data_IF_082750638632
#
_entry.id   IF_082750638632
#
_cell.length_a   1.000
_cell.length_b   1.000
_cell.length_c   1.000
_cell.angle_alpha   90.00
_cell.angle_beta   90.00
_cell.angle_gamma   90.00
#
_symmetry.space_group_name_H-M   'P 1'
#
loop_
_entity.id
_entity.type
_entity.pdbx_description
1 polymer ?
#
# COMPACT_ATOMS: atom_id res chain seq x y z
N UNK A 1 -1.93 -32.74 66.55
CA UNK A 1 -2.50 -31.79 65.42
C UNK A 1 -1.98 -31.75 64.40
N UNK A 2 -3.08 -31.99 63.60
CA UNK A 2 -3.02 -31.39 61.58
C UNK A 2 -3.38 -30.24 61.65
N UNK A 3 -2.07 -29.66 60.35
CA UNK A 3 -1.98 -28.67 60.08
C UNK A 3 -2.37 -28.49 58.71
N UNK A 4 -3.76 -27.69 57.98
CA UNK A 4 -4.17 -28.04 56.85
C UNK A 4 -3.48 -26.82 56.46
N UNK A 5 -2.52 -26.38 55.07
CA UNK A 5 -2.44 -25.64 54.50
C UNK A 5 -3.49 -25.69 53.27
N UNK A 6 -3.46 -24.23 52.77
CA UNK A 6 -4.65 -23.90 52.09
C UNK A 6 -3.82 -23.10 50.70
N UNK A 7 -4.05 -23.75 49.79
CA UNK A 7 -3.22 -23.36 48.23
C UNK A 7 -4.40 -22.21 47.89
N UNK A 8 -4.18 -21.32 47.66
CA UNK A 8 -4.93 -19.98 47.01
C UNK A 8 -4.28 -19.96 45.58
N UNK A 9 -5.23 -20.26 44.47
CA UNK A 9 -5.38 -20.11 43.17
C UNK A 9 -5.60 -19.06 43.04
N UNK A 10 -4.23 -17.79 42.67
CA UNK A 10 -5.05 -16.88 41.59
C UNK A 10 -5.07 -16.91 40.36
N UNK A 11 -6.19 -16.94 40.01
CA UNK A 11 -6.21 -16.95 38.36
C UNK A 11 -6.46 -15.71 37.73
N UNK A 12 -4.99 -15.25 37.31
CA UNK A 12 -4.57 -14.41 36.18
C UNK A 12 -5.88 -14.18 34.93
N UNK A 13 -6.81 -13.57 34.66
CA UNK A 13 -7.82 -13.21 33.32
C UNK A 13 -6.35 -11.89 32.32
N UNK A 14 -6.11 -12.73 31.37
CA UNK A 14 -5.56 -12.21 30.65
C UNK A 14 -6.58 -11.85 29.75
N UNK A 15 -7.23 -10.14 29.62
CA UNK A 15 -7.89 -9.65 28.84
C UNK A 15 -7.10 -9.35 27.86
N UNK A 16 -6.84 -10.08 26.35
CA UNK A 16 -6.37 -9.32 24.98
C UNK A 16 -7.95 -9.19 24.57
N UNK A 17 -7.34 -7.55 24.27
CA UNK A 17 -8.42 -6.78 23.39
C UNK A 17 -8.33 -7.31 22.02
N UNK A 18 -9.19 -7.91 21.24
CA UNK A 18 -8.62 -7.95 19.91
C UNK A 18 -9.09 -6.41 19.21
N UNK A 19 -7.47 -6.75 18.71
CA UNK A 19 -7.32 -5.23 17.73
C UNK A 19 -8.16 -5.52 16.73
N UNK A 20 -9.07 -4.72 16.46
CA UNK A 20 -10.14 -4.78 15.19
C UNK A 20 -8.94 -4.56 13.75
N UNK A 21 -8.36 -5.41 13.88
CA UNK A 21 -7.91 -5.27 12.14
C UNK A 21 -8.23 -4.97 11.59
N UNK A 22 -8.04 -3.50 10.98
CA UNK A 22 -8.86 -3.17 9.66
C UNK A 22 -8.20 -4.48 8.76
N UNK A 23 -8.68 -5.51 8.43
CA UNK A 23 -8.83 -6.30 7.30
C UNK A 23 -7.77 -5.94 6.06
N UNK A 24 -6.95 -6.29 5.30
CA UNK A 24 -6.06 -5.39 4.18
C UNK A 24 -7.23 -6.09 3.08
N UNK A 25 -7.42 -5.40 1.92
CA UNK A 25 -8.07 -6.13 0.99
C UNK A 25 -7.13 -5.44 -0.50
N UNK A 26 -7.15 -6.49 -1.58
CA UNK A 26 -6.71 -5.80 -2.78
C UNK A 26 -7.58 -6.19 -4.18
N UNK A 27 -7.27 -4.87 -5.05
CA UNK A 27 -8.22 -5.26 -6.27
C UNK A 27 -7.07 -4.21 -7.26
N UNK A 28 -7.60 -5.29 -8.52
CA UNK A 28 -7.06 -4.89 -10.13
C UNK A 28 -7.79 -3.32 -10.21
N UNK A 29 -7.08 -2.18 -10.87
CA UNK A 29 -7.53 -0.78 -11.14
C UNK A 29 -7.69 -0.85 -12.51
N UNK A 30 -8.27 -1.11 -13.67
CA UNK A 30 -8.63 -1.47 -15.34
C UNK A 30 -7.50 -0.58 -15.69
N UNK A 31 -7.00 0.55 -15.71
CA UNK A 31 -6.79 1.60 -16.19
C UNK A 31 -6.41 2.82 -15.39
N UNK A 32 -5.56 3.81 -15.80
CA UNK A 32 -5.38 5.25 -15.86
C UNK A 32 -6.96 5.74 -15.38
N UNK A 33 -7.75 5.72 -16.32
CA UNK A 33 -9.33 6.18 -16.77
C UNK A 33 -9.17 6.58 -14.93
N UNK A 34 -9.49 5.00 -14.86
CA UNK A 34 -10.28 4.36 -13.24
C UNK A 34 -9.12 4.85 -12.13
N UNK A 35 -8.18 4.93 -12.01
CA UNK A 35 -7.42 4.98 -11.28
C UNK A 35 -7.50 6.62 -10.92
N UNK A 36 -7.62 7.74 -11.69
CA UNK A 36 -7.86 9.26 -11.51
C UNK A 36 -9.56 9.14 -11.19
N UNK A 37 -10.19 8.50 -11.83
CA UNK A 37 -11.66 8.63 -10.97
C UNK A 37 -11.96 8.22 -9.77
N UNK A 38 -11.17 7.09 -9.24
CA UNK A 38 -10.75 7.19 -7.68
C UNK A 38 -10.35 8.59 -7.17
N UNK A 39 -10.12 9.48 -7.56
CA UNK A 39 -9.74 10.53 -6.56
C UNK A 39 -8.85 10.76 -6.20
N UNK A 40 -7.65 9.90 -6.09
CA UNK A 40 -6.29 9.53 -5.56
C UNK A 40 -5.60 11.41 -4.76
N UNK A 41 -6.39 11.49 -3.10
CA UNK A 41 -5.16 12.61 -3.59
C UNK A 41 -3.73 11.60 -2.76
N UNK A 42 -2.52 12.15 -3.62
CA UNK A 42 -1.19 11.94 -3.52
C UNK A 42 -0.56 11.93 -2.00
N UNK A 43 -0.79 11.50 -1.09
CA UNK A 43 0.36 11.66 0.10
C UNK A 43 2.00 11.71 -0.28
N UNK A 44 2.49 10.75 -1.04
CA UNK A 44 4.01 10.43 -1.27
C UNK A 44 3.85 9.45 -2.89
N UNK A 45 4.82 9.05 -3.24
CA UNK A 45 5.30 7.63 -4.39
C UNK A 45 6.78 7.59 -3.40
N UNK A 46 6.73 6.40 -3.59
CA UNK A 46 8.00 5.85 -4.24
C UNK A 46 8.14 5.12 -5.11
N UNK A 47 9.19 5.56 -5.90
CA UNK A 47 9.07 4.80 -7.31
C UNK A 47 10.92 3.98 -7.65
N UNK A 48 10.52 2.78 -8.14
CA UNK A 48 11.72 2.63 -8.77
C UNK A 48 11.61 2.44 -10.26
N UNK A 49 12.89 3.16 -11.05
CA UNK A 49 12.81 3.17 -12.22
C UNK A 49 13.80 3.05 -12.70
N UNK A 50 14.08 2.69 -14.29
CA UNK A 50 15.34 2.58 -15.43
C UNK A 50 15.78 4.44 -15.53
N UNK A 51 16.33 4.61 -15.03
CA UNK A 51 16.82 6.03 -15.13
C UNK A 51 17.79 6.19 -16.35
N UNK A 52 18.83 7.40 -16.21
CA UNK A 52 20.11 7.69 -17.46
C UNK A 52 21.01 7.46 -16.29
N UNK A 53 21.59 6.72 -15.24
CA UNK A 53 23.01 6.76 -14.57
C UNK A 53 23.43 7.57 -14.93
N UNK A 54 23.14 8.79 -14.35
CA UNK A 54 24.28 10.19 -14.67
C UNK A 54 23.89 11.16 -13.57
N UNK A 55 24.99 11.93 -13.36
CA UNK A 55 25.44 12.49 -11.66
C UNK A 55 24.63 13.69 -11.76
N UNK A 56 24.14 14.48 -12.65
CA UNK A 56 22.56 15.47 -13.07
C UNK A 56 21.42 15.14 -14.12
N UNK A 57 21.25 13.99 -13.55
CA UNK A 57 20.19 12.97 -14.54
C UNK A 57 19.27 12.23 -13.72
N UNK A 58 18.22 11.66 -14.26
CA UNK A 58 17.21 10.98 -13.60
C UNK A 58 17.87 9.34 -13.20
N UNK A 59 17.63 9.78 -11.86
CA UNK A 59 18.10 8.61 -10.75
C UNK A 59 17.18 7.18 -10.74
N UNK A 60 17.41 6.64 -9.66
CA UNK A 60 16.64 5.25 -10.15
C UNK A 60 15.51 4.75 -9.15
N UNK A 61 16.12 5.98 -7.86
CA UNK A 61 14.42 5.47 -6.64
C UNK A 61 14.91 6.99 -6.21
N UNK A 62 13.35 7.54 -6.51
CA UNK A 62 12.84 8.42 -5.64
C UNK A 62 11.82 7.82 -4.67
N UNK A 63 12.07 9.38 -3.65
CA UNK A 63 10.46 9.75 -3.52
C UNK A 63 9.95 11.27 -4.11
N UNK A 64 8.71 11.01 -4.61
CA UNK A 64 7.84 12.00 -4.94
C UNK A 64 6.47 12.26 -4.91
N UNK A 65 5.52 13.23 -5.38
CA UNK A 65 4.57 13.30 -5.03
C UNK A 65 3.21 14.00 -3.55
N UNK A 66 4.40 14.18 -2.64
CA UNK A 66 4.09 14.94 -1.61
C UNK A 66 4.13 16.76 -1.49
N UNK A 67 3.70 17.42 -3.05
CA UNK A 67 3.49 18.33 -2.83
C UNK A 67 2.50 18.36 -4.16
N UNK A 68 1.06 18.86 -3.58
CA UNK A 68 0.16 19.00 -4.67
C UNK A 68 0.05 20.14 -5.81
N UNK A 69 1.00 20.95 -5.62
CA UNK A 69 1.30 22.00 -6.73
C UNK A 69 2.11 21.50 -7.32
N UNK A 70 3.15 20.22 -7.45
CA UNK A 70 4.09 19.92 -8.35
C UNK A 70 4.62 18.70 -7.82
N UNK A 71 3.50 17.86 -7.95
CA UNK A 71 3.61 15.97 -7.84
C UNK A 71 5.08 15.88 -8.40
N UNK A 72 5.69 16.02 -9.52
CA UNK A 72 6.74 15.95 -9.34
C UNK A 72 8.19 16.44 -8.93
N UNK A 73 8.07 17.25 -7.95
CA UNK A 73 8.80 17.68 -7.23
C UNK A 73 9.14 16.14 -6.08
N UNK A 74 11.17 15.62 -6.59
CA UNK A 74 11.89 14.89 -5.68
C UNK A 74 11.71 15.65 -4.28
N UNK A 75 11.39 14.27 -3.25
CA UNK A 75 11.89 14.96 -1.84
C UNK A 75 13.29 14.09 -1.80
N UNK A 76 13.30 13.56 -2.19
CA UNK A 76 14.52 12.41 -2.14
C UNK A 76 14.61 11.51 -3.05
N UNK A 77 16.42 11.29 -3.02
CA UNK A 77 16.81 10.53 -4.78
C UNK A 77 17.88 9.70 -4.22
N UNK A 78 18.28 8.50 -5.28
CA UNK A 78 19.32 7.83 -5.45
C UNK A 78 19.81 7.39 -6.41
N UNK A 79 20.83 6.86 -6.66
CA UNK A 79 20.95 5.64 -7.92
C UNK A 79 21.18 4.72 -7.44
N UNK A 80 20.58 3.52 -8.61
CA UNK A 80 20.48 1.94 -7.80
C UNK A 80 20.99 1.54 -9.51
N UNK A 81 21.42 0.16 -9.53
CA UNK A 81 22.09 -0.51 -10.81
C UNK A 81 21.12 -1.40 -11.02
N UNK A 82 19.82 -1.33 -11.84
CA UNK A 82 19.39 -2.84 -12.18
C UNK A 82 20.10 -3.37 -12.57
N UNK A 83 19.44 -5.23 -12.05
CA UNK A 83 20.45 -5.82 -12.93
C UNK A 83 19.00 -6.71 -13.93
N UNK A 84 19.18 -6.74 -15.32
CA UNK A 84 18.79 -7.77 -16.44
C UNK A 84 17.39 -8.59 -15.58
N UNK A 85 16.53 -8.87 -15.27
CA UNK A 85 16.47 -10.12 -14.91
C UNK A 85 16.43 -10.64 -13.44
N UNK A 86 16.87 -9.55 -12.23
CA UNK A 86 17.36 -10.02 -11.28
C UNK A 86 15.96 -9.50 -10.70
N UNK A 87 15.45 -10.39 -9.74
CA UNK A 87 14.55 -9.90 -8.28
C UNK A 87 15.38 -9.34 -7.16
N UNK A 88 14.64 -8.26 -6.73
CA UNK A 88 15.33 -7.23 -5.30
C UNK A 88 13.68 -7.40 -4.75
N UNK A 89 14.39 -7.90 -3.55
CA UNK A 89 13.03 -7.58 -2.48
C UNK A 89 13.01 -5.86 -2.24
N UNK A 90 11.70 -5.59 -1.84
CA UNK A 90 11.65 -3.89 -1.63
C UNK A 90 10.70 -3.81 -0.15
N UNK A 91 11.37 -2.80 0.81
CA UNK A 91 10.65 -2.22 1.58
C UNK A 91 10.29 -1.06 1.82
N UNK A 92 8.48 -0.76 1.80
CA UNK A 92 8.21 0.72 2.12
C UNK A 92 7.79 0.64 4.08
N UNK A 93 8.59 1.30 4.69
CA UNK A 93 8.09 1.66 6.29
C UNK A 93 7.72 3.03 6.11
N UNK A 94 6.40 3.23 7.03
CA UNK A 94 5.75 4.39 7.80
C UNK A 94 6.13 4.05 9.06
N UNK A 95 6.27 5.34 9.74
CA UNK A 95 6.00 5.63 11.27
C UNK A 95 5.12 6.85 11.86
N UNK A 96 4.04 6.18 12.17
CA UNK A 96 2.80 7.15 12.08
C UNK A 96 2.91 8.63 12.85
N UNK A 97 4.09 8.34 14.40
CA UNK A 97 3.84 8.94 15.28
C UNK A 97 5.02 10.15 15.00
N UNK A 98 5.72 10.32 13.42
CA UNK A 98 6.41 11.49 12.93
C UNK A 98 6.62 11.43 11.93
N UNK A 99 5.76 10.60 10.81
CA UNK A 99 5.69 10.85 9.58
C UNK A 99 7.31 10.14 8.68
N UNK A 100 7.85 9.21 9.02
CA UNK A 100 9.10 9.02 9.14
C UNK A 100 8.63 7.77 7.81
N UNK A 101 9.44 7.94 6.84
CA UNK A 101 9.28 7.03 5.62
C UNK A 101 10.38 6.79 5.34
N UNK A 102 10.34 5.22 4.84
CA UNK A 102 11.64 4.62 4.68
C UNK A 102 11.51 3.76 3.26
N UNK A 103 12.35 4.03 2.70
CA UNK A 103 12.79 2.76 1.17
C UNK A 103 13.72 1.92 1.07
N UNK A 104 13.57 0.65 0.44
CA UNK A 104 14.99 -0.26 1.60
C UNK A 104 14.78 -1.03 0.22
N UNK A 105 15.97 -1.60 -0.18
CA UNK A 105 16.26 -2.51 -1.54
C UNK A 105 17.25 -3.64 -0.64
N UNK A 106 16.91 -4.46 -1.00
CA UNK A 106 17.48 -5.98 -0.35
C UNK A 106 18.03 -5.51 0.94
N UNK A 107 17.67 -4.94 2.01
CA UNK A 107 17.76 -4.58 2.99
C UNK A 107 17.97 -3.79 4.14
N UNK A 108 18.92 -2.99 2.50
CA UNK A 108 19.54 -1.64 2.83
C UNK A 108 18.53 -0.12 2.44
N UNK A 109 18.61 1.07 3.21
CA UNK A 109 17.97 1.85 3.10
C UNK A 109 18.64 2.44 2.00
N UNK A 110 18.07 3.05 1.12
CA UNK A 110 18.16 3.95 0.54
C UNK A 110 17.25 5.23 -0.15
N UNK A 111 16.31 5.15 0.95
CA UNK A 111 14.98 6.96 0.72
C UNK A 111 15.29 7.07 2.18
N UNK A 112 14.84 8.00 2.40
CA UNK A 112 14.42 8.50 3.94
C UNK A 112 14.01 9.92 3.58
N UNK A 113 12.65 9.98 4.11
CA UNK A 113 12.05 11.19 3.95
C UNK A 113 10.72 11.23 5.02
N UNK A 114 10.24 12.52 5.64
CA UNK A 114 9.21 12.58 6.27
C UNK A 114 7.63 13.00 5.69
N UNK A 115 6.68 12.03 5.71
CA UNK A 115 5.31 12.57 5.01
C UNK A 115 4.85 13.06 6.47
N UNK A 116 3.69 13.71 5.63
CA UNK A 116 2.63 14.20 6.56
C UNK A 116 1.17 14.51 5.40
N UNK A 117 0.08 13.80 6.07
CA UNK A 117 -1.29 13.54 5.19
C UNK A 117 -1.86 12.56 5.39
N UNK A 118 -3.22 12.23 5.55
CA UNK A 118 -4.33 11.60 5.30
C UNK A 118 -3.98 10.19 4.40
N UNK A 119 -3.98 9.01 4.29
CA UNK A 119 -4.21 7.93 3.38
C UNK A 119 -5.13 6.88 4.03
N UNK A 120 -5.46 5.92 3.08
CA UNK A 120 -6.07 5.06 3.23
C UNK A 120 -6.13 3.82 2.32
N UNK A 121 -5.01 4.39 1.28
CA UNK A 121 -4.65 3.43 -0.13
C UNK A 121 -3.29 3.33 -0.19
N UNK A 122 -2.87 2.03 -0.63
CA UNK A 122 -1.52 2.16 -1.78
C UNK A 122 -2.17 1.31 -3.04
N UNK A 123 -1.63 2.27 -4.31
CA UNK A 123 -1.96 1.84 -5.53
C UNK A 123 -0.28 1.17 -6.17
N UNK A 124 0.16 0.22 -6.03
CA UNK A 124 1.10 -0.62 -6.85
C UNK A 124 0.86 0.01 -8.62
N UNK A 125 1.73 0.67 -9.29
CA UNK A 125 1.56 0.60 -10.65
C UNK A 125 2.78 0.20 -11.11
N UNK A 126 2.55 -0.39 -11.94
CA UNK A 126 3.57 -1.30 -13.03
C UNK A 126 4.15 -0.60 -14.84
N UNK A 127 5.05 0.19 -15.13
CA UNK A 127 4.93 0.41 -16.32
C UNK A 127 6.23 0.18 -17.19
N UNK A 128 5.80 -0.49 -18.32
CA UNK A 128 6.61 -0.91 -19.39
C UNK A 128 6.73 -0.42 -20.94
N UNK A 129 7.68 0.22 -22.05
CA UNK A 129 6.98 1.03 -22.77
C UNK A 129 7.87 0.47 -24.21
N UNK A 130 8.69 0.36 -23.78
CA UNK A 130 9.81 -0.48 -24.69
C UNK A 130 9.71 -1.97 -25.41
N UNK A 131 9.90 -2.39 -26.50
CA UNK A 131 9.96 -3.54 -26.82
C UNK A 131 10.41 -4.87 -26.26
N UNK A 132 10.06 -5.83 -25.50
CA UNK A 132 10.98 -6.74 -25.25
C UNK A 132 11.41 -6.32 -23.50
N UNK A 133 10.88 -5.26 -23.15
CA UNK A 133 10.78 -4.78 -21.89
C UNK A 133 9.51 -5.48 -20.99
N UNK A 134 9.58 -5.72 -19.22
CA UNK A 134 9.02 -6.07 -18.59
C UNK A 134 9.16 -5.81 -17.06
N UNK A 135 7.89 -5.78 -16.27
CA UNK A 135 8.39 -5.17 -14.72
C UNK A 135 7.26 -6.54 -14.20
N UNK A 136 7.66 -6.72 -12.99
CA UNK A 136 6.72 -7.92 -12.54
C UNK A 136 6.85 -6.89 -10.73
N UNK A 137 5.66 -6.90 -10.22
CA UNK A 137 5.67 -6.43 -8.76
C UNK A 137 4.93 -7.75 -7.83
N UNK A 138 5.07 -8.75 -7.21
CA UNK A 138 4.63 -9.54 -6.64
C UNK A 138 4.67 -10.21 -5.17
N UNK A 139 4.83 -10.99 -4.65
CA UNK A 139 5.01 -11.84 -3.22
C UNK A 139 4.75 -10.71 -2.13
N UNK A 140 3.81 -9.66 -2.29
CA UNK A 140 3.42 -8.79 -1.53
C UNK A 140 2.71 -9.21 -0.21
N UNK A 141 3.46 -8.08 0.71
CA UNK A 141 2.73 -8.18 2.07
C UNK A 141 2.49 -6.83 2.69
N UNK A 142 1.34 -6.71 3.57
CA UNK A 142 1.14 -5.67 4.14
C UNK A 142 0.92 -5.98 5.45
N UNK A 143 2.25 -5.20 6.68
CA UNK A 143 2.19 -5.41 7.98
C UNK A 143 2.77 -7.10 8.37
N UNK A 144 3.05 -8.19 7.40
CA UNK A 144 3.10 -9.17 7.59
C UNK A 144 2.16 -9.84 7.00
N UNK A 145 0.87 -9.63 6.86
CA UNK A 145 -0.15 -10.14 6.20
C UNK A 145 0.37 -10.68 4.55
N UNK A 146 0.38 -11.51 3.68
CA UNK A 146 0.05 -11.81 2.57
C UNK A 146 -0.53 -11.30 1.56
N UNK A 147 -0.64 -10.76 0.71
CA UNK A 147 -1.56 -10.27 -0.14
C UNK A 147 -1.29 -11.19 -1.39
N UNK A 148 -2.76 -12.01 -2.03
CA UNK A 148 -1.93 -12.53 -3.35
C UNK A 148 -2.39 -11.58 -5.04
N UNK A 149 -2.13 -10.60 -4.40
CA UNK A 149 -2.28 -9.82 -5.74
C UNK A 149 -1.01 -9.43 -6.29
N UNK A 150 -0.57 -8.67 -7.32
CA UNK A 150 0.42 -8.40 -8.45
C UNK A 150 -0.11 -7.67 -9.30
N UNK A 151 1.02 -6.49 -9.37
CA UNK A 151 1.27 -5.27 -10.95
C UNK A 151 2.04 -6.05 -11.52
N UNK A 152 1.80 -6.30 -13.00
CA UNK A 152 2.90 -6.81 -14.21
C UNK A 152 2.13 -5.95 -15.38
N UNK A 153 3.27 -6.00 -16.16
CA UNK A 153 2.95 -4.82 -16.95
C UNK A 153 4.66 -5.58 -18.23
N UNK A 154 3.84 -6.04 -19.18
CA UNK A 154 4.86 -6.34 -20.70
C UNK A 154 4.57 -5.25 -21.47
N UNK A 155 5.72 -4.59 -22.29
CA UNK A 155 5.43 -3.37 -22.80
C UNK A 155 5.01 -4.34 -24.26
N UNK A 156 3.64 -3.93 -24.62
CA UNK A 156 3.18 -4.81 -26.15
C UNK A 156 3.39 -4.25 -27.37
N UNK A 157 4.18 -5.15 -28.27
CA UNK A 157 4.60 -4.99 -29.60
C UNK A 157 3.52 -4.11 -30.52
N UNK A 158 3.74 -2.78 -30.16
CA UNK A 158 3.21 -1.65 -31.26
C UNK A 158 4.07 -0.44 -31.53
N UNK A 159 4.81 -0.22 -31.80
CA UNK A 159 6.40 0.71 -31.94
C UNK A 159 7.17 0.95 -30.95
N UNK A 160 7.87 2.04 -31.13
CA UNK A 160 8.94 2.44 -29.79
C UNK A 160 8.35 2.53 -28.55
N UNK A 161 7.42 3.11 -28.05
CA UNK A 161 6.67 3.44 -26.71
C UNK A 161 5.44 3.24 -26.57
N UNK A 162 4.70 1.96 -27.08
CA UNK A 162 3.39 1.70 -26.54
C UNK A 162 3.12 1.83 -24.58
N UNK A 163 2.05 2.64 -24.66
CA UNK A 163 2.03 2.43 -22.68
C UNK A 163 1.43 1.87 -21.82
N UNK A 164 2.17 0.69 -22.12
CA UNK A 164 1.73 -0.07 -21.04
C UNK A 164 2.01 -0.38 -19.45
N UNK A 165 0.66 -0.54 -19.17
CA UNK A 165 0.73 -0.20 -17.79
C UNK A 165 -0.36 -1.23 -16.79
N UNK A 166 -0.10 -1.33 -15.85
CA UNK A 166 -1.01 -2.02 -14.83
C UNK A 166 -1.13 -1.62 -13.69
N UNK A 167 -2.06 -1.78 -12.59
CA UNK A 167 -2.38 -1.05 -11.29
C UNK A 167 -2.99 -2.50 -10.49
N UNK A 168 -2.68 -2.29 -8.71
CA UNK A 168 -3.21 -3.20 -7.86
C UNK A 168 -3.27 -2.07 -6.97
N UNK A 169 -4.53 -2.13 -6.51
CA UNK A 169 -5.04 -1.37 -5.31
C UNK A 169 -4.66 -2.22 -3.97
N UNK A 170 -4.51 -1.75 -3.16
CA UNK A 170 -4.15 -2.19 -1.92
C UNK A 170 -5.00 -1.41 -0.46
N UNK A 171 -6.42 -1.55 0.00
CA UNK A 171 -7.28 -0.88 0.89
C UNK A 171 -6.80 -0.92 2.63
N UNK A 172 -7.33 -0.54 3.36
CA UNK A 172 -6.93 -0.69 4.86
C UNK A 172 -6.39 -0.17 5.30
N UNK A 173 -5.58 0.93 4.96
CA UNK A 173 -4.19 1.87 5.65
C UNK A 173 -4.76 2.75 6.67
N UNK A 174 -4.16 3.04 7.41
CA UNK A 174 -4.28 4.69 8.19
C UNK A 174 -3.27 5.42 8.37
N UNK A 175 -3.45 6.85 8.57
CA UNK A 175 -2.46 7.14 8.53
C UNK A 175 -1.99 7.68 10.41
N UNK A 176 -2.71 7.28 10.95
CA UNK A 176 -2.64 7.33 12.12
C UNK A 176 -2.35 5.92 12.60
N UNK A 177 -1.35 4.93 11.55
CA UNK A 177 -0.95 4.09 12.12
C UNK A 177 0.43 3.36 11.46
N UNK A 178 1.79 2.31 12.13
CA UNK A 178 2.61 2.33 11.70
C UNK A 178 1.91 1.53 10.15
N UNK A 179 2.88 0.91 8.88
CA UNK A 179 3.28 0.27 8.11
C UNK A 179 4.32 -0.02 7.64
N UNK A 180 4.26 -1.52 7.14
CA UNK A 180 5.30 -2.23 5.91
C UNK A 180 3.82 -3.09 5.02
N UNK A 181 5.08 -2.18 3.86
CA UNK A 181 4.88 -2.94 2.82
C UNK A 181 6.28 -3.68 2.56
N UNK A 182 5.79 -4.85 2.06
CA UNK A 182 6.99 -5.59 1.17
C UNK A 182 6.81 -6.38 0.66
N UNK A 183 7.70 -6.27 -0.34
CA UNK A 183 7.37 -7.15 -1.75
C UNK A 183 8.57 -7.68 -3.10
N UNK A 184 8.21 -8.19 -3.59
CA UNK A 184 9.76 -8.31 -5.13
C UNK A 184 9.10 -7.83 -6.39
N UNK A 185 10.32 -6.83 -6.96
CA UNK A 185 10.24 -6.59 -7.87
C UNK A 185 11.30 -7.11 -8.84
N UNK A 186 10.96 -7.07 -10.06
CA UNK A 186 11.54 -7.93 -11.57
C UNK A 186 12.20 -6.77 -12.77
N UNK A 187 12.74 -6.25 -12.73
CA UNK A 187 12.51 -6.07 -14.33
C UNK A 187 13.41 -6.71 -15.27
N UNK A 188 13.05 -6.48 -16.58
CA UNK A 188 13.73 -7.44 -17.66
C UNK A 188 13.55 -6.14 -19.13
N UNK A 189 14.05 -6.60 -19.30
CA UNK A 189 14.67 -6.02 -21.29
C UNK A 189 15.56 -6.79 -22.12
N UNK A 190 15.14 -6.10 -23.34
CA UNK A 190 15.99 -6.45 -24.26
C UNK A 190 17.52 -6.33 -24.82
N UNK A 191 17.98 -6.23 -26.09
CA UNK A 191 19.17 -5.52 -26.23
C UNK A 191 19.20 -4.07 -25.81
N UNK A 192 18.42 -3.57 -25.54
CA UNK A 192 18.38 -1.98 -25.27
C UNK A 192 18.02 -1.66 -23.83
N UNK A 193 18.74 -1.27 -22.92
CA UNK A 193 18.38 -0.69 -21.57
C UNK A 193 17.46 0.20 -21.50
N UNK A 194 15.89 -0.11 -21.08
CA UNK A 194 15.07 1.60 -21.00
C UNK A 194 15.72 2.18 -20.41
N UNK A 195 15.08 3.63 -20.18
CA UNK A 195 15.54 4.50 -19.49
C UNK A 195 14.41 5.51 -18.94
N UNK A 196 14.44 6.75 -18.77
CA UNK A 196 13.41 7.96 -18.29
C UNK A 196 12.17 7.39 -18.00
N UNK A 197 12.15 6.43 -17.05
CA UNK A 197 10.81 6.00 -16.79
C UNK A 197 10.19 5.00 -17.45
N UNK A 198 10.61 4.71 -19.11
CA UNK A 198 10.20 3.47 -19.74
C UNK A 198 9.81 2.09 -19.45
N UNK A 199 10.68 1.71 -18.37
CA UNK A 199 10.42 0.81 -17.28
C UNK A 199 10.51 1.06 -15.87
N UNK A 200 9.47 1.51 -15.09
CA UNK A 200 8.92 1.55 -13.56
C UNK A 200 8.41 0.75 -13.05
N UNK A 201 8.49 0.70 -11.32
CA UNK A 201 7.04 0.94 -10.49
C UNK A 201 6.87 1.98 -9.82
N UNK A 202 5.88 2.28 -9.34
CA UNK A 202 5.82 3.40 -8.23
C UNK A 202 4.33 2.69 -6.86
N UNK A 203 5.02 2.92 -5.86
CA UNK A 203 4.26 2.55 -4.55
C UNK A 203 3.88 4.17 -4.31
N UNK A 204 2.06 4.23 -4.84
CA UNK A 204 1.23 5.77 -4.82
C UNK A 204 0.94 5.45 -3.33
N UNK A 205 1.31 5.96 -2.58
CA UNK A 205 0.44 6.07 -0.87
C UNK A 205 -0.90 7.63 -0.88
N UNK A 206 -2.17 7.18 -0.68
CA UNK A 206 -2.93 8.29 -1.47
C UNK A 206 -4.11 7.96 -0.23
N UNK A 207 -4.83 9.43 -0.19
CA UNK A 207 -6.28 9.23 0.47
C UNK A 207 -7.37 8.94 -0.60
N UNK A 208 -8.35 8.34 -0.37
CA UNK A 208 -9.38 8.01 -1.75
C UNK A 208 -10.53 8.09 -1.14
N UNK A 209 -10.81 9.36 -1.45
CA UNK A 209 -12.30 9.79 -0.86
C UNK A 209 -13.48 8.39 -0.75
N UNK A 210 -13.92 7.77 0.45
CA UNK A 210 -14.65 6.86 0.38
C UNK A 210 -15.98 7.51 0.31
N UNK A 211 -16.99 6.97 -1.11
CA UNK A 211 -18.08 7.38 -1.57
C UNK A 211 -18.62 6.78 -0.31
N UNK A 212 -19.78 8.02 0.46
CA UNK A 212 -19.71 8.17 1.77
C UNK A 212 -21.04 6.93 1.66
N UNK A 213 -21.16 5.89 2.33
CA UNK A 213 -21.84 5.05 2.31
C UNK A 213 -22.50 5.24 3.35
N UNK A 214 -23.98 5.58 3.37
CA UNK A 214 -24.89 5.55 3.96
C UNK A 214 -25.18 4.74 5.14
N UNK A 215 -24.70 5.49 6.59
CA UNK A 215 -24.94 4.56 7.83
C UNK A 215 -25.70 3.33 7.88
N UNK A 216 -25.68 2.48 8.14
CA UNK A 216 -26.72 1.51 8.18
C UNK A 216 -27.19 1.86 9.97
N UNK A 217 -28.27 2.61 9.12
CA UNK A 217 -29.33 2.98 9.97
C UNK A 217 -29.84 2.00 11.07
N UNK A 218 -29.22 2.20 12.82
CA UNK A 218 -29.69 1.08 13.37
C UNK A 218 -30.96 0.65 13.10
N UNK A 219 -31.30 0.06 12.94
CA UNK A 219 -32.72 -0.72 13.43
C UNK A 219 -32.95 -1.43 14.41
N UNK A 220 -32.45 -0.91 15.56
CA UNK A 220 -32.30 -1.03 16.87
C UNK A 220 -34.34 -0.56 17.98
N UNK A 221 -34.82 -0.84 17.05
CA UNK A 221 -35.96 0.05 17.46
C UNK A 221 -37.85 -0.47 17.46
N UNK A 222 -37.42 -1.74 16.91
CA UNK A 222 -38.49 -2.45 16.49
C UNK A 222 -39.22 -4.07 17.13
N UNK A 223 -38.45 -3.83 18.00
CA UNK A 223 -38.20 -5.27 18.71
C UNK A 223 -38.90 -5.11 20.30
N UNK A 224 -39.20 -4.28 21.02
CA UNK A 224 -39.53 -4.06 21.99
C UNK A 224 -41.06 -3.76 22.43
N UNK A 225 -41.64 -3.50 21.91
CA UNK A 225 -42.98 -2.78 21.76
C UNK A 225 -44.32 -4.14 22.01
N UNK A 226 -43.71 -5.07 21.53
CA UNK A 226 -44.79 -6.20 21.92
C UNK A 226 -45.02 -7.30 22.73
N UNK A 227 -43.97 -6.86 24.06
CA UNK A 227 -44.41 -7.41 25.08
C UNK A 227 -44.98 -6.93 26.40
N UNK A 228 -45.57 -5.29 26.24
CA UNK A 228 -45.99 -4.96 27.52
C UNK A 228 -47.60 -4.63 27.13
N UNK A 229 -48.01 -4.80 26.29
CA UNK A 229 -50.27 -4.82 26.04
C UNK A 229 -50.48 -6.69 26.54
N UNK A 230 -50.12 -7.34 26.99
CA UNK A 230 -51.30 -8.48 27.79
C UNK A 230 -51.31 -8.19 29.16
N UNK A 231 -51.36 -7.49 30.02
CA UNK A 231 -51.17 -6.90 31.48
C UNK A 231 -51.85 -5.85 31.49
N UNK A 232 -53.71 -5.62 31.35
CA UNK A 232 -54.62 -4.90 31.24
C UNK A 232 -56.01 -5.51 30.78
N UNK A 233 -56.64 -6.86 30.61
CA UNK A 233 -57.77 -6.72 30.60
C UNK A 233 -58.29 -7.37 32.01
N UNK A 234 -59.08 -6.71 32.89
CA UNK A 234 -59.35 -6.69 34.43
C UNK A 234 -60.49 -7.55 33.98
N UNK A 235 -60.67 -8.30 35.92
CA UNK A 235 -62.06 -8.63 36.69
C UNK A 235 -62.66 -10.00 36.25
#
# INVERSE_FOLDING_TARGET
MKSIFTIAVATASFFATPLAANAASFSKVADDNLFNDLNPDLAFVAEGRMGNNAMNGTHELNFHGANPFNESQTQDETNFVWSNGETYDFELRYTASSGLTKFFINEVEQLSDNFSGPFSDIFIRTRATKDGSSINVNNIFLNGEFLDGASSTVAEGGGAWADSMDYLRITGLSADEDFTLTGQSTMSWGDIVPKNSHLAFQIKVADVESASTPEPTVIFALGLASAGMTLLRRR
#
